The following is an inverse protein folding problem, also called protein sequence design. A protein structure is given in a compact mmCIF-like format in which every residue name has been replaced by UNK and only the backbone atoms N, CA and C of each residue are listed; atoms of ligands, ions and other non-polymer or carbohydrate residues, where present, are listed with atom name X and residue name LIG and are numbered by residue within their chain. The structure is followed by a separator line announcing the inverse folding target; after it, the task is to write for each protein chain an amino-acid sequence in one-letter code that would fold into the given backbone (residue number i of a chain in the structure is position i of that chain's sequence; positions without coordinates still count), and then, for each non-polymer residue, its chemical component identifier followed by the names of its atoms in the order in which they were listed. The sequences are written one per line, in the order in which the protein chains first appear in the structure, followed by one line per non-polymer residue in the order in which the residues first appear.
data_IF_099913088304
#
_entry.id   IF_099913088304
#
_cell.length_a   1.000
_cell.length_b   1.000
_cell.length_c   1.000
_cell.angle_alpha   90.00
_cell.angle_beta   90.00
_cell.angle_gamma   90.00
#
_symmetry.space_group_name_H-M   'P 1'
#
loop_
_entity.id
_entity.type
_entity.pdbx_description
1 polymer ?
#
# COMPACT_ATOMS: atom_id res chain seq x y z
N UNK A 1 -6.85 22.27 18.86
CA UNK A 1 -6.35 23.01 18.10
C UNK A 1 -7.31 22.53 17.08
N UNK A 2 -7.37 22.99 16.06
CA UNK A 2 -8.37 22.88 14.78
C UNK A 2 -7.78 21.69 13.88
N UNK A 3 -8.37 20.85 13.47
CA UNK A 3 -8.22 19.75 12.23
C UNK A 3 -7.75 20.81 11.01
N UNK A 4 -6.22 20.86 11.24
CA UNK A 4 -5.14 21.25 10.31
C UNK A 4 -5.57 20.71 8.48
N UNK A 5 -5.63 21.49 7.64
CA UNK A 5 -6.16 20.62 6.65
C UNK A 5 -4.36 19.61 6.36
N UNK A 6 -4.76 18.37 5.85
CA UNK A 6 -3.65 17.62 5.45
C UNK A 6 -2.88 18.38 4.28
N UNK A 7 -1.83 17.89 4.62
CA UNK A 7 -0.72 18.62 3.32
C UNK A 7 -1.09 18.09 2.05
N UNK A 8 -0.38 18.26 0.89
CA UNK A 8 -0.76 18.33 -0.76
C UNK A 8 -0.36 16.68 -0.52
N UNK A 9 0.53 16.50 -0.44
CA UNK A 9 0.99 14.64 -0.52
C UNK A 9 0.54 13.75 0.03
N UNK A 10 -0.29 14.64 1.63
CA UNK A 10 -0.43 13.27 2.07
C UNK A 10 -2.34 13.20 1.97
N UNK A 11 -2.53 14.11 0.91
CA UNK A 11 -4.29 14.29 0.56
C UNK A 11 -4.01 13.70 -1.14
N UNK A 12 -2.76 13.18 -1.83
CA UNK A 12 -2.45 12.51 -2.53
C UNK A 12 -2.27 10.90 -2.36
N UNK A 13 -1.27 10.91 -1.02
CA UNK A 13 -1.10 9.32 -0.85
C UNK A 13 -2.47 9.05 -0.34
N UNK A 14 -3.30 9.64 0.56
CA UNK A 14 -4.52 9.31 0.62
C UNK A 14 -5.24 8.63 -0.58
N UNK A 15 -5.23 9.60 -1.50
CA UNK A 15 -6.17 8.92 -2.88
C UNK A 15 -6.04 7.91 -3.38
N UNK A 16 -4.64 7.88 -3.35
CA UNK A 16 -3.74 6.38 -3.61
C UNK A 16 -4.13 5.44 -2.96
N UNK A 17 -4.25 5.47 -1.79
CA UNK A 17 -4.50 4.18 -0.62
C UNK A 17 -5.78 3.54 -1.23
N UNK A 18 -6.68 4.47 -1.30
CA UNK A 18 -8.47 4.45 -2.22
C UNK A 18 -8.52 3.57 -3.31
N UNK A 19 -7.76 4.09 -4.39
CA UNK A 19 -7.60 3.60 -5.56
C UNK A 19 -7.10 2.08 -5.32
N UNK A 20 -5.98 2.49 -4.90
CA UNK A 20 -5.24 0.80 -4.21
C UNK A 20 -6.37 -0.56 -3.87
N UNK A 21 -6.95 0.01 -2.52
CA UNK A 21 -7.91 -1.18 -2.15
C UNK A 21 -9.05 -1.48 -2.92
N UNK A 22 -9.82 -0.17 -3.64
CA UNK A 22 -10.14 -0.85 -4.62
C UNK A 22 -9.66 -1.43 -5.65
N UNK A 23 -8.84 -0.95 -6.57
CA UNK A 23 -8.34 -2.16 -7.79
C UNK A 23 -7.98 -3.67 -6.48
N UNK A 24 -7.44 -3.61 -5.42
CA UNK A 24 -6.64 -4.86 -4.92
C UNK A 24 -8.17 -5.59 -4.86
N UNK A 25 -9.06 -4.92 -3.95
CA UNK A 25 -10.57 -5.79 -3.55
C UNK A 25 -11.02 -6.42 -4.78
N UNK A 26 -11.30 -5.66 -6.28
CA UNK A 26 -11.15 -6.20 -7.31
C UNK A 26 -10.82 -7.26 -7.86
N UNK A 27 -9.24 -7.35 -7.90
CA UNK A 27 -8.52 -8.16 -8.00
C UNK A 27 -8.83 -9.76 -7.31
N UNK A 28 -8.81 -9.51 -6.20
CA UNK A 28 -8.26 -10.52 -4.86
C UNK A 28 -9.84 -11.27 -4.61
N UNK A 29 -9.96 -12.64 -4.33
CA UNK A 29 -10.86 -13.04 -4.01
C UNK A 29 -10.82 -13.43 -2.25
N UNK A 30 -10.19 -12.26 -1.63
CA UNK A 30 -10.63 -12.45 -0.04
C UNK A 30 -10.66 -11.18 0.39
N UNK A 31 -11.27 -10.61 1.46
CA UNK A 31 -10.94 -9.52 1.93
C UNK A 31 -9.40 -8.95 2.12
N UNK A 32 -9.60 -7.42 1.31
CA UNK A 32 -8.28 -6.61 1.21
C UNK A 32 -8.35 -5.54 2.69
N UNK A 33 -7.24 -5.14 3.34
CA UNK A 33 -6.90 -4.10 3.77
C UNK A 33 -5.76 -3.46 3.00
N UNK A 34 -5.77 -2.32 2.94
CA UNK A 34 -4.33 -1.06 2.28
C UNK A 34 -4.23 -0.23 3.61
N UNK A 35 -3.09 -0.15 4.06
CA UNK A 35 -2.45 0.94 4.54
C UNK A 35 -1.19 1.61 4.29
N UNK A 36 -0.43 2.54 4.67
CA UNK A 36 0.51 3.47 4.05
C UNK A 36 1.33 3.39 5.52
N UNK A 37 3.06 3.97 4.90
CA UNK A 37 3.35 4.93 6.31
C UNK A 37 4.40 4.92 5.44
N UNK A 38 5.16 5.86 6.06
CA UNK A 38 6.16 6.53 5.16
C UNK A 38 6.86 8.05 5.63
N UNK A 39 7.94 8.28 5.74
CA UNK A 39 8.21 9.96 5.71
C UNK A 39 8.09 10.72 4.55
N UNK A 40 6.89 10.49 3.62
CA UNK A 40 7.07 10.80 2.55
C UNK A 40 6.72 12.76 2.28
N UNK A 41 6.49 13.14 3.31
CA UNK A 41 6.31 14.91 3.34
C UNK A 41 7.85 15.11 3.85
N UNK A 42 8.84 14.30 3.92
CA UNK A 42 10.00 14.68 4.27
C UNK A 42 10.95 14.73 2.57
N UNK A 43 10.76 13.29 2.28
CA UNK A 43 10.87 13.06 0.62
C UNK A 43 10.44 11.97 -0.01
N UNK A 44 9.59 12.53 -0.79
CA UNK A 44 8.31 11.68 -1.39
C UNK A 44 9.09 10.05 -1.70
N UNK A 45 10.07 9.70 -1.92
CA UNK A 45 10.79 8.21 -2.39
C UNK A 45 10.03 7.04 -0.88
N UNK A 46 10.16 7.84 0.38
CA UNK A 46 9.75 7.22 1.48
C UNK A 46 8.20 6.84 1.52
N UNK A 47 7.70 6.77 1.13
CA UNK A 47 6.26 6.29 1.04
C UNK A 47 6.04 4.59 0.68
N UNK A 48 5.46 4.38 1.98
CA UNK A 48 5.04 2.43 1.55
C UNK A 48 3.58 2.47 1.77
N UNK A 49 3.24 1.19 0.94
CA UNK A 49 1.73 0.52 0.99
C UNK A 49 2.01 -0.75 1.01
N UNK A 50 1.20 -1.43 1.85
CA UNK A 50 1.13 -2.91 2.24
C UNK A 50 -0.54 -3.28 1.32
N UNK A 51 -0.75 -4.11 0.88
CA UNK A 51 -1.89 -4.95 0.32
C UNK A 51 -2.12 -5.88 0.80
N UNK A 52 -2.65 -5.82 2.48
CA UNK A 52 -2.71 -7.32 3.53
C UNK A 52 -4.22 -8.37 2.74
N UNK A 53 -3.84 -8.92 2.65
CA UNK A 53 -4.74 -10.09 2.41
C UNK A 53 -4.69 -11.44 3.47
N UNK A 54 -5.42 -12.39 3.54
CA UNK A 54 -5.89 -13.40 4.80
C UNK A 54 -4.43 -14.43 4.34
N UNK A 55 -4.51 -15.18 2.97
CA UNK A 55 -3.80 -16.34 2.81
C UNK A 55 -2.58 -15.93 2.30
N UNK A 56 -1.01 -16.70 2.37
CA UNK A 56 -0.23 -16.45 1.69
C UNK A 56 -0.41 -16.54 0.04
N UNK A 57 -1.09 -18.09 -0.18
CA UNK A 57 -1.40 -18.12 -1.46
C UNK A 57 -2.08 -17.10 -2.47
N UNK A 58 -3.09 -16.21 -1.33
CA UNK A 58 -3.61 -15.08 -2.42
C UNK A 58 -2.48 -14.12 -2.16
N UNK A 59 -1.68 -13.86 -1.55
CA UNK A 59 -0.57 -12.99 -1.55
C UNK A 59 0.55 -13.35 -2.95
N UNK A 60 0.88 -14.40 -2.68
CA UNK A 60 1.67 -14.74 -3.26
C UNK A 60 1.10 -14.87 -5.59
N UNK A 61 -0.28 -15.25 -5.31
CA UNK A 61 -1.10 -15.19 -6.53
C UNK A 61 -1.13 -13.04 -6.79
N UNK A 62 -1.83 -12.40 -6.07
CA UNK A 62 -1.30 -10.79 -6.46
C UNK A 62 0.47 -10.80 -6.72
N UNK A 63 1.05 -11.20 -6.00
CA UNK A 63 2.43 -10.72 -6.46
C UNK A 63 3.14 -10.86 -7.73
N UNK A 64 2.37 -12.01 -8.18
CA UNK A 64 2.98 -12.41 -9.36
C UNK A 64 1.74 -12.03 -10.77
N UNK A 65 1.46 -11.35 -10.21
CA UNK A 65 -0.04 -10.67 -11.31
C UNK A 65 0.51 -9.45 -12.19
N UNK A 66 0.94 -9.24 -12.76
CA UNK A 66 2.33 -8.08 -13.53
C UNK A 66 1.24 -7.33 -13.81
N UNK A 67 -0.05 -7.45 -14.55
CA UNK A 67 -0.90 -6.57 -14.91
C UNK A 67 -1.54 -5.46 -14.26
N UNK A 68 -1.90 -6.70 -12.64
CA UNK A 68 -2.23 -5.72 -11.35
C UNK A 68 -1.06 -4.99 -10.63
N UNK A 69 0.04 -5.51 -10.79
CA UNK A 69 1.16 -4.85 -10.05
C UNK A 69 2.11 -3.06 -11.23
N UNK A 70 1.65 -3.51 -12.70
CA UNK A 70 1.98 -2.33 -13.73
C UNK A 70 0.51 -1.23 -13.34
N UNK A 71 -0.44 -1.87 -13.21
CA UNK A 71 -1.78 -0.97 -12.79
C UNK A 71 -1.61 0.39 -11.58
N UNK A 72 -1.15 -0.46 -9.85
CA UNK A 72 -1.20 0.28 -9.15
C UNK A 72 -0.12 0.50 -9.18
N UNK A 73 1.36 0.99 -10.17
CA UNK A 73 2.30 1.43 -10.43
C UNK A 73 2.36 2.78 -10.80
N UNK A 74 1.27 2.31 -11.79
CA UNK A 74 0.18 3.55 -12.81
C UNK A 74 0.00 4.73 -11.62
N UNK A 75 -0.38 4.53 -10.68
CA UNK A 75 -1.53 5.15 -9.94
C UNK A 75 -0.37 6.34 -9.52
N UNK A 76 1.05 6.17 -9.51
CA UNK A 76 1.30 7.23 -8.76
C UNK A 76 1.70 8.14 -9.62
N UNK A 77 1.78 8.14 -11.15
CA UNK A 77 1.34 8.78 -12.08
C UNK A 77 0.11 9.89 -12.38
N UNK A 78 -1.25 8.64 -12.38
CA UNK A 78 -2.40 8.99 -12.57
C UNK A 78 -2.67 10.40 -11.51
N UNK A 79 -2.14 10.60 -10.35
CA UNK A 79 -2.42 11.51 -9.42
C UNK A 79 -1.12 11.97 -8.77
N UNK A 80 -0.44 12.19 -9.91
CA UNK A 80 0.33 13.40 -9.76
C UNK A 80 1.46 13.02 -8.98
N UNK A 81 2.23 12.02 -8.20
CA UNK A 81 2.43 12.51 -7.22
C UNK A 81 4.40 11.96 -7.41
N UNK A 82 4.93 12.89 -6.74
CA UNK A 82 5.86 13.81 -7.09
C UNK A 82 7.33 12.57 -7.94
N UNK A 83 7.84 12.98 -9.04
CA UNK A 83 8.51 12.12 -9.67
C UNK A 83 10.19 11.96 -9.40
N UNK A 84 10.31 12.42 -8.33
CA UNK A 84 11.83 11.77 -7.53
C UNK A 84 11.54 10.52 -6.51
N UNK A 85 9.97 10.23 -6.48
CA UNK A 85 9.79 9.18 -5.25
C UNK A 85 9.26 7.97 -5.86
N UNK A 86 8.73 8.28 -7.79
CA UNK A 86 7.57 7.55 -7.73
C UNK A 86 8.26 5.90 -8.02
N UNK A 87 9.64 5.95 -8.19
CA UNK A 87 10.81 4.56 -8.60
C UNK A 87 10.77 3.87 -7.78
N UNK A 88 10.74 4.41 -6.36
CA UNK A 88 11.17 4.25 -5.14
C UNK A 88 10.09 3.96 -3.85
N UNK A 89 8.79 4.38 -4.54
CA UNK A 89 7.69 4.23 -3.36
C UNK A 89 7.60 2.76 -3.64
N UNK A 90 7.15 1.60 -2.20
CA UNK A 90 7.78 0.44 -2.01
C UNK A 90 5.29 0.14 -2.22
N UNK A 91 5.22 -0.93 -2.93
CA UNK A 91 3.44 -1.28 -3.01
C UNK A 91 3.98 -2.41 -3.35
N UNK A 92 3.65 -3.29 -1.94
CA UNK A 92 3.84 -4.33 -1.39
C UNK A 92 2.57 -5.18 -1.26
N UNK A 93 2.55 -6.36 -0.85
CA UNK A 93 1.58 -7.01 -0.46
C UNK A 93 1.83 -8.25 1.05
N UNK A 94 1.20 -8.70 2.10
CA UNK A 94 1.05 -9.17 3.25
C UNK A 94 0.18 -9.84 3.62
N UNK A 95 0.21 -10.89 3.91
CA UNK A 95 -0.52 -11.89 4.81
C UNK A 95 -1.23 -12.15 5.97
N UNK A 96 -2.11 -12.11 6.49
CA UNK A 96 -2.45 -12.41 7.80
C UNK A 96 -1.54 -13.89 8.81
N UNK A 97 -1.66 -14.63 7.61
CA UNK A 97 -1.20 -16.04 7.91
C UNK A 97 0.51 -16.35 8.22
N UNK A 98 1.34 -14.95 7.24
CA UNK A 98 2.59 -14.28 7.56
C UNK A 98 2.40 -13.93 9.09
N UNK A 99 1.74 -12.74 9.40
CA UNK A 99 2.11 -11.99 10.79
C UNK A 99 1.67 -12.89 11.74
N UNK A 100 1.04 -14.04 11.86
CA UNK A 100 0.58 -15.28 12.59
C UNK A 100 1.50 -15.96 13.01
N UNK A 101 1.98 -16.33 12.08
CA UNK A 101 3.30 -17.33 12.22
C UNK A 101 3.87 -16.95 12.71
N UNK A 102 4.96 -14.79 12.31
CA UNK A 102 5.91 -14.42 12.50
C UNK A 102 6.03 -13.55 13.60
N UNK A 103 4.74 -12.95 13.91
CA UNK A 103 4.67 -11.92 15.07
C UNK A 103 2.91 -12.66 15.95
N UNK A 104 2.88 -13.44 15.86
CA UNK A 104 1.63 -14.20 16.82
C UNK A 104 0.02 -13.19 16.36
N UNK A 105 0.02 -12.97 15.16
CA UNK A 105 -1.18 -12.11 14.78
C UNK A 105 -0.93 -10.22 14.94
N UNK A 106 0.18 -10.03 15.38
CA UNK A 106 0.08 -8.35 16.22
C UNK A 106 1.21 -7.85 14.77
N UNK A 107 0.11 -7.37 13.87
CA UNK A 107 0.64 -5.92 12.54
C UNK A 107 1.70 -5.43 13.12
N UNK A 108 1.60 -4.64 14.25
CA UNK A 108 2.35 -3.45 14.97
C UNK A 108 4.03 -4.17 15.12
N UNK A 109 3.74 -4.98 15.88
CA UNK A 109 5.12 -6.18 16.03
C UNK A 109 6.12 -6.68 14.57
N UNK A 110 5.05 -6.63 13.73
CA UNK A 110 5.37 -7.19 12.29
C UNK A 110 6.04 -6.44 11.28
N UNK A 111 5.98 -4.70 11.57
CA UNK A 111 6.32 -3.95 11.06
C UNK A 111 7.54 -2.94 11.73
N UNK A 112 7.42 -3.41 13.17
CA UNK A 112 8.65 -2.96 13.96
C UNK A 112 9.81 -3.39 13.68
#
# INVERSE_FOLDING_TARGET
MPFGRLSPIAQVTNRIEREIEKIASEASKEKVWVTHYGANDIHPRHLVYWICVRSDHEKDRLQRDVLLNTRLRELLTIHNYPVEGREEVHIGFESHETVDRESGGNWWVHWK
#
